data_IF_210504083284
#
_entry.id   IF_210504083284
#
_cell.length_a   1.000
_cell.length_b   1.000
_cell.length_c   1.000
_cell.angle_alpha   90.00
_cell.angle_beta   90.00
_cell.angle_gamma   90.00
#
_symmetry.space_group_name_H-M   'P 1'
#
loop_
_entity.id
_entity.type
_entity.pdbx_description
1 polymer ?
#
# COMPACT_ATOMS: atom_id res chain seq x y z
N UNK A 1 -31.57 7.55 19.49
CA UNK A 1 -31.48 8.18 18.54
C UNK A 1 -32.08 9.26 17.54
N UNK A 2 -32.55 10.14 17.37
CA UNK A 2 -33.27 10.71 16.49
C UNK A 2 -33.82 10.55 14.65
N UNK A 3 -34.94 10.85 14.60
CA UNK A 3 -34.79 10.47 13.04
C UNK A 3 -34.06 11.66 12.25
N UNK A 4 -34.39 11.37 10.79
CA UNK A 4 -33.67 12.14 10.23
C UNK A 4 -34.65 13.42 9.56
N UNK A 5 -35.73 13.42 9.85
CA UNK A 5 -36.76 14.09 9.30
C UNK A 5 -36.66 15.30 10.11
N UNK A 6 -36.46 16.60 9.38
CA UNK A 6 -36.20 18.03 10.31
C UNK A 6 -37.87 18.19 10.63
N UNK A 7 -37.52 18.97 11.67
CA UNK A 7 -38.43 19.37 12.92
C UNK A 7 -38.56 20.39 14.41
N UNK A 8 -39.86 21.07 14.10
CA UNK A 8 -39.72 22.11 14.97
C UNK A 8 -38.84 21.67 16.70
N UNK A 9 -38.96 20.27 16.74
CA UNK A 9 -38.33 19.97 18.23
C UNK A 9 -37.02 20.08 17.86
N UNK A 10 -36.28 20.30 16.83
CA UNK A 10 -34.33 20.48 17.03
C UNK A 10 -34.64 21.82 17.51
N UNK A 11 -33.27 21.48 18.56
CA UNK A 11 -32.24 22.58 19.24
C UNK A 11 -31.06 23.50 18.37
N UNK A 12 -30.88 22.69 17.45
CA UNK A 12 -29.57 23.03 16.15
C UNK A 12 -29.61 22.64 15.28
N UNK A 13 -29.19 22.63 14.11
CA UNK A 13 -29.35 21.84 12.87
C UNK A 13 -27.32 22.51 12.23
N UNK A 14 -26.85 21.44 11.91
CA UNK A 14 -25.40 21.50 11.05
C UNK A 14 -25.96 21.45 9.57
N UNK A 15 -25.07 22.71 9.05
CA UNK A 15 -25.60 23.05 7.44
C UNK A 15 -24.07 23.51 6.78
N UNK A 16 -24.16 22.79 5.60
CA UNK A 16 -23.06 23.16 4.61
C UNK A 16 -23.39 24.02 3.96
N UNK A 17 -22.71 25.01 3.19
CA UNK A 17 -23.06 25.76 2.58
C UNK A 17 -22.09 25.18 1.37
N UNK A 18 -22.70 24.93 0.03
CA UNK A 18 -22.30 24.34 -1.55
C UNK A 18 -21.82 25.65 -2.60
N UNK A 19 -22.61 26.55 -2.39
CA UNK A 19 -22.39 27.50 -3.79
C UNK A 19 -22.51 29.04 -2.50
N UNK A 20 -21.24 29.58 -3.01
CA UNK A 20 -21.34 31.41 -2.33
C UNK A 20 -22.62 32.19 -3.11
N UNK A 21 -22.85 32.86 -2.32
CA UNK A 21 -24.44 34.13 -2.56
C UNK A 21 -23.57 35.40 -3.37
N UNK A 22 -24.20 36.18 -3.82
CA UNK A 22 -23.87 37.49 -3.68
C UNK A 22 -22.87 38.46 -2.64
N UNK A 23 -23.28 38.56 -1.49
CA UNK A 23 -22.47 38.82 -0.89
C UNK A 23 -21.97 37.92 -0.03
N UNK A 24 -20.47 38.37 0.80
CA UNK A 24 -19.91 37.39 1.68
C UNK A 24 -20.11 37.62 2.68
N UNK A 25 -20.38 36.70 3.82
CA UNK A 25 -20.69 36.65 5.06
C UNK A 25 -19.43 36.24 6.59
N UNK A 26 -19.66 37.05 7.22
CA UNK A 26 -18.25 37.28 8.61
C UNK A 26 -18.07 35.83 8.94
N UNK A 27 -16.74 35.64 8.56
CA UNK A 27 -16.50 34.61 10.05
C UNK A 27 -16.54 33.02 8.86
N UNK A 28 -17.07 33.02 8.05
CA UNK A 28 -17.47 31.74 7.20
C UNK A 28 -16.95 31.90 5.57
N UNK A 29 -16.77 33.47 5.17
CA UNK A 29 -16.46 33.21 3.52
C UNK A 29 -14.88 34.30 3.34
N UNK A 30 -14.66 34.87 4.38
CA UNK A 30 -13.70 35.94 4.78
C UNK A 30 -12.43 35.40 4.62
N UNK A 31 -12.23 33.74 5.87
CA UNK A 31 -11.19 33.43 5.71
C UNK A 31 -10.89 32.01 5.40
N UNK A 32 -9.58 31.72 4.54
CA UNK A 32 -9.37 30.27 4.12
C UNK A 32 -7.92 29.77 5.31
N UNK A 33 -8.55 29.19 5.92
CA UNK A 33 -8.09 28.44 7.06
C UNK A 33 -7.28 27.24 5.81
N UNK A 34 -5.57 27.25 6.01
CA UNK A 34 -5.24 26.07 5.33
C UNK A 34 -5.32 25.33 5.98
N UNK A 35 -5.03 23.67 4.94
CA UNK A 35 -4.67 22.31 5.05
C UNK A 35 -3.80 22.00 6.44
N UNK A 36 -3.76 21.65 7.70
CA UNK A 36 -2.74 21.00 8.78
C UNK A 36 -1.88 19.82 8.03
N UNK A 37 -2.51 19.36 7.20
CA UNK A 37 -1.24 17.99 6.62
C UNK A 37 -1.58 18.14 5.52
N UNK A 38 -0.34 17.84 4.90
CA UNK A 38 0.12 17.26 3.25
C UNK A 38 -0.17 15.82 3.35
N UNK A 39 -0.60 15.44 1.72
CA UNK A 39 -0.16 14.13 1.53
C UNK A 39 0.88 13.42 1.85
N UNK A 40 0.67 11.99 1.83
CA UNK A 40 1.99 11.31 2.79
C UNK A 40 2.21 10.11 2.00
N UNK A 41 1.54 9.92 0.95
CA UNK A 41 1.45 8.17 0.40
C UNK A 41 2.01 9.58 -1.23
N UNK A 42 3.18 8.42 -1.86
CA UNK A 42 3.87 8.98 -3.13
C UNK A 42 3.44 9.44 -4.15
N UNK A 43 1.79 8.31 -4.58
CA UNK A 43 0.94 8.76 -5.20
C UNK A 43 0.33 10.18 -5.40
N UNK A 44 0.05 10.47 -3.97
CA UNK A 44 -0.63 11.25 -4.26
C UNK A 44 0.31 13.00 -3.79
N UNK A 45 1.49 12.73 -3.66
CA UNK A 45 2.29 13.62 -3.44
C UNK A 45 2.47 14.04 -5.15
N UNK A 46 2.58 12.75 -5.87
CA UNK A 46 2.91 12.76 -7.36
C UNK A 46 1.50 13.99 -8.34
N UNK A 47 0.16 13.72 -7.72
CA UNK A 47 -0.85 14.09 -7.95
C UNK A 47 -0.91 15.88 -7.44
N UNK A 48 -0.85 16.02 -6.63
CA UNK A 48 -0.92 17.09 -6.00
C UNK A 48 0.27 18.56 -6.65
N UNK A 49 1.32 17.51 -6.82
CA UNK A 49 2.53 18.63 -7.82
C UNK A 49 2.31 18.56 -9.57
N UNK A 50 1.58 17.30 -9.91
CA UNK A 50 1.60 17.05 -10.97
C UNK A 50 2.86 16.69 -11.39
N UNK A 51 3.61 16.32 -10.87
CA UNK A 51 5.11 15.25 -11.02
C UNK A 51 4.89 14.19 -11.96
N UNK A 52 6.09 13.96 -12.49
CA UNK A 52 5.72 12.85 -13.67
C UNK A 52 6.67 11.46 -12.89
N UNK A 53 6.84 10.53 -13.82
CA UNK A 53 6.89 9.41 -12.36
C UNK A 53 8.74 9.07 -12.09
N UNK A 54 9.53 9.65 -13.29
CA UNK A 54 10.86 9.86 -13.34
C UNK A 54 11.24 10.87 -12.21
N UNK A 55 10.42 11.56 -11.22
CA UNK A 55 10.59 12.82 -10.48
C UNK A 55 11.01 11.94 -8.97
N UNK A 56 11.80 13.02 -8.60
CA UNK A 56 12.11 12.24 -6.69
C UNK A 56 11.31 13.15 -6.07
N UNK A 57 9.57 12.40 -5.33
CA UNK A 57 8.77 12.92 -4.59
C UNK A 57 9.54 13.36 -3.18
N UNK A 58 10.62 12.73 -2.69
CA UNK A 58 11.27 13.09 -1.82
C UNK A 58 10.99 14.66 -1.36
N UNK A 59 11.41 14.82 -2.27
CA UNK A 59 11.67 17.08 -2.37
C UNK A 59 10.36 17.69 -2.19
N UNK A 60 9.78 17.16 -2.50
CA UNK A 60 8.32 17.97 -2.96
C UNK A 60 7.27 17.07 -1.47
N UNK A 61 8.12 17.35 -0.13
CA UNK A 61 7.23 16.43 1.10
C UNK A 61 7.03 18.28 1.51
N UNK A 62 5.64 18.76 1.85
CA UNK A 62 5.29 19.43 2.58
C UNK A 62 5.87 18.87 4.41
N UNK A 63 6.72 20.01 4.39
CA UNK A 63 7.37 20.28 6.03
C UNK A 63 6.56 21.03 6.67
N UNK A 64 6.22 21.00 7.98
CA UNK A 64 5.87 22.05 8.94
C UNK A 64 6.59 22.14 9.95
N UNK A 65 6.75 23.80 10.29
CA UNK A 65 7.86 24.13 11.13
C UNK A 65 7.32 23.71 12.28
N UNK A 66 8.31 23.45 13.46
CA UNK A 66 8.30 23.18 14.78
C UNK A 66 9.25 23.74 15.42
N UNK A 67 8.94 25.00 15.84
CA UNK A 67 9.87 25.60 16.48
C UNK A 67 11.63 25.57 15.57
N UNK A 68 12.85 25.57 15.55
CA UNK A 68 13.60 25.32 15.14
C UNK A 68 13.60 24.46 14.21
N UNK A 69 13.10 23.15 14.16
CA UNK A 69 13.12 22.30 13.08
C UNK A 69 11.85 22.23 12.13
N UNK A 70 12.39 21.93 10.73
CA UNK A 70 11.21 21.53 9.85
C UNK A 70 10.63 20.04 9.97
N UNK A 71 9.30 19.42 10.26
CA UNK A 71 9.03 17.76 10.22
C UNK A 71 8.61 17.50 9.12
N UNK A 72 9.06 16.40 8.87
CA UNK A 72 7.91 16.02 7.45
C UNK A 72 7.69 14.20 7.59
N UNK A 73 6.48 14.15 7.13
CA UNK A 73 5.69 12.86 6.96
C UNK A 73 7.05 11.66 6.07
N UNK A 74 7.16 10.66 6.87
CA UNK A 74 7.67 9.80 6.61
C UNK A 74 6.66 9.13 5.18
N UNK A 75 7.28 9.22 3.68
CA UNK A 75 6.64 8.62 2.89
C UNK A 75 6.37 6.99 2.59
N UNK A 76 4.90 7.12 2.39
CA UNK A 76 4.71 5.60 2.46
C UNK A 76 4.43 5.25 0.94
N UNK A 77 4.57 3.99 0.50
CA UNK A 77 4.93 3.36 -0.82
C UNK A 77 5.72 3.69 -1.83
N UNK A 78 6.73 4.76 -1.16
CA UNK A 78 7.93 5.05 -1.64
C UNK A 78 8.99 3.66 -2.50
N UNK A 79 9.27 3.58 -3.71
CA UNK A 79 10.29 2.46 -3.80
C UNK A 79 11.46 2.67 -3.21
N UNK A 80 12.27 1.67 -2.67
CA UNK A 80 13.41 1.90 -2.04
C UNK A 80 13.88 0.72 -2.32
N UNK A 81 15.71 1.01 -2.09
CA UNK A 81 16.66 -0.54 -2.20
C UNK A 81 16.07 -1.69 -1.02
N UNK A 82 15.97 -1.38 -0.17
CA UNK A 82 15.39 -2.53 0.83
C UNK A 82 13.92 -3.14 0.37
N UNK A 83 13.28 -2.64 -0.29
CA UNK A 83 11.42 -2.95 -1.10
C UNK A 83 12.07 -4.06 -2.09
N UNK A 84 13.07 -3.35 -3.09
CA UNK A 84 13.98 -4.15 -3.91
C UNK A 84 14.58 -5.31 -3.49
N UNK A 85 15.46 -5.26 -2.90
CA UNK A 85 16.12 -6.62 -2.17
C UNK A 85 15.31 -7.74 -1.66
N UNK A 86 13.57 -7.28 -0.36
CA UNK A 86 12.86 -8.07 -0.09
C UNK A 86 12.23 -8.92 -1.51
N UNK A 87 11.92 -8.13 -2.41
CA UNK A 87 11.86 -8.55 -3.99
C UNK A 87 12.52 -10.11 -4.39
N UNK A 88 13.37 -9.42 -4.57
CA UNK A 88 15.11 -9.88 -5.00
C UNK A 88 15.13 -11.22 -4.18
N UNK A 89 14.82 -11.55 -2.90
CA UNK A 89 14.62 -12.59 -1.78
C UNK A 89 13.88 -13.52 -2.04
N UNK A 90 12.49 -12.83 -1.98
CA UNK A 90 10.97 -13.66 -2.18
C UNK A 90 11.41 -14.65 -3.31
N UNK A 91 11.77 -14.00 -4.87
CA UNK A 91 11.81 -14.88 -5.89
C UNK A 91 12.75 -15.52 -5.72
N UNK A 92 14.07 -15.28 -5.02
CA UNK A 92 15.42 -16.07 -4.98
C UNK A 92 14.51 -17.51 -4.06
N UNK A 93 13.76 -17.12 -3.10
CA UNK A 93 13.07 -18.82 -2.11
C UNK A 93 12.87 -19.41 -3.31
N UNK A 94 11.76 -18.45 -3.67
CA UNK A 94 10.43 -19.73 -5.03
C UNK A 94 11.44 -20.31 -5.84
N UNK A 95 12.74 -19.71 -6.18
CA UNK A 95 13.49 -20.37 -7.33
C UNK A 95 13.91 -21.48 -6.34
N UNK A 96 14.92 -21.64 -5.45
CA UNK A 96 15.05 -22.29 -4.61
C UNK A 96 14.43 -23.83 -4.41
N UNK A 97 12.83 -23.31 -3.78
CA UNK A 97 11.97 -24.43 -3.62
C UNK A 97 11.38 -25.27 -4.74
N UNK A 98 11.21 -24.51 -6.14
CA UNK A 98 11.40 -25.10 -6.98
C UNK A 98 12.50 -26.06 -7.62
N UNK A 99 13.60 -25.93 -7.40
CA UNK A 99 14.48 -26.42 -7.64
C UNK A 99 14.68 -27.61 -6.42
N UNK A 100 14.80 -27.56 -5.78
CA UNK A 100 14.49 -28.28 -4.09
C UNK A 100 13.21 -30.02 -4.84
N UNK A 101 12.12 -29.17 -5.36
CA UNK A 101 11.24 -30.20 -5.92
C UNK A 101 11.01 -30.51 -7.02
N UNK A 102 11.89 -29.99 -7.98
CA UNK A 102 12.30 -30.75 -8.94
C UNK A 102 13.01 -32.02 -9.06
N UNK A 103 14.19 -31.87 -7.70
CA UNK A 103 14.90 -32.95 -7.59
C UNK A 103 14.33 -34.10 -6.84
N UNK A 104 13.81 -33.56 -5.32
CA UNK A 104 12.93 -34.73 -4.94
C UNK A 104 12.00 -35.67 -5.92
N UNK A 105 11.12 -34.93 -6.88
CA UNK A 105 10.41 -35.93 -7.56
C UNK A 105 11.70 -36.55 -8.60
N UNK A 106 12.29 -36.19 -8.63
CA UNK A 106 13.75 -37.37 -10.14
C UNK A 106 14.08 -37.74 -9.11
N UNK A 107 14.66 -37.58 -7.67
CA UNK A 107 14.94 -38.85 -6.73
C UNK A 107 13.62 -39.91 -6.58
N UNK A 108 12.45 -39.47 -5.99
CA UNK A 108 11.43 -40.21 -5.82
C UNK A 108 10.94 -41.27 -7.00
N UNK A 109 11.47 -41.04 -8.38
CA UNK A 109 10.74 -41.35 -9.24
C UNK A 109 11.77 -42.75 -9.71
N UNK A 110 13.44 -42.33 -9.49
CA UNK A 110 13.93 -43.14 -9.57
C UNK A 110 14.05 -44.41 -8.66
N UNK A 111 13.76 -43.93 -7.27
CA UNK A 111 13.66 -44.86 -6.25
C UNK A 111 12.04 -45.93 -6.26
N UNK A 112 11.11 -45.19 -7.39
CA UNK A 112 9.58 -46.11 -7.68
C UNK A 112 10.43 -47.30 -8.74
N UNK A 113 11.18 -46.61 -9.67
CA UNK A 113 11.37 -48.07 -10.53
C UNK A 113 12.77 -48.83 -10.53
N UNK A 114 13.66 -48.28 -9.02
CA UNK A 114 14.08 -49.74 -8.43
C UNK A 114 13.08 -50.46 -7.58
N UNK A 115 12.35 -49.98 -7.49
CA UNK A 115 11.15 -50.46 -5.96
C UNK A 115 10.28 -51.72 -7.14
N UNK A 116 9.80 -51.39 -8.31
CA UNK A 116 9.40 -51.90 -9.02
C UNK A 116 9.97 -53.15 -9.58
N UNK A 117 11.16 -52.83 -9.91
CA UNK A 117 12.35 -54.05 -10.66
C UNK A 117 12.58 -55.00 -9.41
N UNK A 118 12.23 -54.46 -7.74
CA UNK A 118 13.08 -55.73 -6.77
C UNK A 118 11.56 -56.42 -6.78
N UNK A 119 10.09 -56.16 -7.08
CA UNK A 119 9.28 -56.15 -6.98
C UNK A 119 9.07 -57.54 -7.85
N UNK A 120 9.22 -57.26 -9.19
CA UNK A 120 9.48 -58.02 -9.92
C UNK A 120 10.12 -59.38 -10.26
N UNK A 121 11.61 -58.94 -9.46
CA UNK A 121 11.83 -59.92 -9.35
C UNK A 121 12.18 -60.84 -8.00
N UNK A 122 11.53 -60.84 -7.46
CA UNK A 122 10.76 -61.20 -6.11
C UNK A 122 9.31 -62.76 -6.53
N UNK A 123 9.10 -61.95 -7.70
CA UNK A 123 7.87 -62.79 -7.95
C UNK A 123 8.15 -63.57 -9.37
N UNK A 124 9.16 -63.52 -9.93
CA UNK A 124 9.97 -64.11 -10.72
C UNK A 124 10.94 -65.61 -10.10
N UNK A 125 11.20 -65.30 -8.69
CA UNK A 125 11.71 -66.27 -7.96
C UNK A 125 10.97 -67.06 -7.21
N UNK A 126 9.57 -67.03 -6.79
CA UNK A 126 8.76 -67.64 -6.40
C UNK A 126 8.18 -68.69 -7.34
#
# INVERSE_FOLDING_TARGET
VRSCIVGPDLAAMALVIVKKGAEEIPGLTDDAKPRRLGPKRASNIRKLFALEKKDDVRNFVVRREAGKKKKAPRIQRLVTPSLLQRKRYFKSQTRNKMEVAKKLKQEYQKRLSEYRQEQKELRAAE
#
